data_IF_400934301636
#
_entry.id   IF_400934301636
#
_cell.length_a   1.000
_cell.length_b   1.000
_cell.length_c   1.000
_cell.angle_alpha   90.00
_cell.angle_beta   90.00
_cell.angle_gamma   90.00
#
_symmetry.space_group_name_H-M   'P 1'
#
loop_
_entity.id
_entity.type
_entity.pdbx_description
1 polymer ?
#
# COMPACT_ATOMS: atom_id res chain seq x y z
N UNK A 1 -1.40 -4.71 -18.48
CA UNK A 1 -2.24 -3.71 -18.65
C UNK A 1 -2.48 -2.90 -17.60
N UNK A 2 -1.47 -1.99 -17.68
CA UNK A 2 -0.76 -0.91 -16.67
C UNK A 2 -1.35 0.00 -15.96
N UNK A 3 -2.16 0.61 -16.73
CA UNK A 3 -2.00 2.69 -16.85
C UNK A 3 -3.23 2.73 -16.26
N UNK A 4 -4.55 2.37 -15.81
CA UNK A 4 -5.98 2.46 -15.46
C UNK A 4 -6.17 2.31 -14.15
N UNK A 5 -5.00 1.66 -13.55
CA UNK A 5 -5.78 1.40 -12.00
C UNK A 5 -5.36 1.97 -10.84
N UNK A 6 -4.38 3.27 -11.31
CA UNK A 6 -4.14 3.89 -9.87
C UNK A 6 -4.40 5.29 -9.76
N UNK A 7 -5.60 5.52 -9.75
CA UNK A 7 -6.66 6.93 -9.34
C UNK A 7 -7.40 6.47 -8.40
N UNK A 8 -7.20 7.14 -7.48
CA UNK A 8 -7.69 7.12 -6.11
C UNK A 8 -8.24 8.77 -5.99
N UNK A 9 -9.47 8.38 -5.70
CA UNK A 9 -10.49 9.74 -5.01
C UNK A 9 -9.60 11.18 -6.06
N UNK A 10 -9.44 11.01 -7.19
CA UNK A 10 -9.10 12.18 -8.52
C UNK A 10 -7.54 12.00 -8.16
N UNK A 11 -6.44 11.30 -7.08
CA UNK A 11 -5.37 11.56 -7.55
C UNK A 11 -4.80 10.67 -8.31
N UNK A 12 -3.69 10.49 -8.67
CA UNK A 12 -3.12 9.64 -9.87
C UNK A 12 -1.60 9.39 -9.09
N UNK A 13 -1.49 7.65 -8.77
CA UNK A 13 -0.20 7.33 -8.45
C UNK A 13 0.60 6.63 -9.37
N UNK A 14 1.79 7.69 -9.25
CA UNK A 14 2.63 7.40 -10.74
C UNK A 14 3.19 5.72 -10.51
N UNK A 15 3.81 5.08 -11.47
CA UNK A 15 3.86 3.27 -11.59
C UNK A 15 5.43 3.15 -10.65
N UNK A 16 6.10 4.09 -10.71
CA UNK A 16 7.38 4.54 -9.99
C UNK A 16 7.40 4.35 -8.31
N UNK A 17 6.27 5.04 -7.84
CA UNK A 17 5.80 5.12 -6.67
C UNK A 17 5.19 3.88 -6.27
N UNK A 18 4.50 2.92 -7.15
CA UNK A 18 3.92 1.53 -7.12
C UNK A 18 5.08 0.57 -6.89
N UNK A 19 5.70 0.46 -7.70
CA UNK A 19 7.05 0.00 -7.40
C UNK A 19 7.89 0.13 -6.08
N UNK A 20 8.02 1.67 -5.69
CA UNK A 20 8.57 1.81 -4.51
C UNK A 20 7.79 1.33 -3.48
N UNK A 21 6.56 0.96 -3.23
CA UNK A 21 5.81 0.59 -2.15
C UNK A 21 5.96 -0.34 -2.06
N UNK A 22 5.23 -1.66 -3.25
CA UNK A 22 5.72 -2.74 -3.59
C UNK A 22 7.16 -3.23 -2.85
N UNK A 23 7.96 -2.50 -3.34
CA UNK A 23 10.00 -3.19 -2.81
C UNK A 23 9.70 -2.58 -1.46
N UNK A 24 9.41 -1.70 -0.77
CA UNK A 24 9.45 -1.23 0.74
C UNK A 24 8.28 -2.34 1.28
N UNK A 25 7.27 -3.13 0.98
CA UNK A 25 7.11 -4.10 1.83
C UNK A 25 7.64 -5.42 1.37
N UNK A 26 8.41 -5.68 0.31
CA UNK A 26 9.63 -6.45 0.63
C UNK A 26 11.05 -6.18 0.84
N UNK A 27 10.80 -5.23 1.30
CA UNK A 27 12.46 -5.00 2.35
C UNK A 27 11.99 -5.02 3.48
N UNK A 28 10.45 -4.46 4.07
CA UNK A 28 10.42 -4.83 5.20
C UNK A 28 10.61 -6.25 5.97
N UNK A 29 10.96 -6.65 7.01
CA UNK A 29 11.49 -7.86 7.67
C UNK A 29 10.08 -8.59 8.44
N UNK A 30 9.25 -7.55 8.99
CA UNK A 30 8.39 -7.83 10.02
C UNK A 30 6.68 -7.81 9.83
N UNK A 31 6.78 -6.35 10.51
CA UNK A 31 5.44 -5.61 9.98
C UNK A 31 5.95 -4.40 9.26
N UNK A 32 4.73 -4.41 8.50
CA UNK A 32 4.58 -3.19 7.42
C UNK A 32 4.08 -2.07 8.30
N UNK A 33 4.75 -0.99 7.92
CA UNK A 33 4.37 0.15 8.68
C UNK A 33 3.66 1.24 7.77
N UNK A 34 2.10 1.41 7.97
CA UNK A 34 0.88 1.94 7.12
C UNK A 34 1.23 3.26 6.94
N UNK A 35 1.90 4.02 7.85
CA UNK A 35 2.46 4.86 8.36
C UNK A 35 3.53 5.57 7.17
N UNK A 36 4.35 5.07 6.96
CA UNK A 36 5.43 4.98 6.45
C UNK A 36 5.39 4.51 4.74
N UNK A 37 4.51 3.57 4.64
CA UNK A 37 4.11 3.91 3.41
C UNK A 37 3.19 4.75 2.54
N UNK A 38 2.22 5.65 3.91
CA UNK A 38 1.92 7.18 3.36
C UNK A 38 2.56 7.79 2.94
N UNK A 39 3.85 8.01 4.09
CA UNK A 39 4.17 9.14 3.83
C UNK A 39 5.57 9.52 2.44
N UNK A 40 5.53 8.02 1.96
CA UNK A 40 6.16 7.66 0.14
C UNK A 40 5.10 8.31 -0.72
N UNK A 41 3.79 7.63 -0.64
CA UNK A 41 2.59 7.95 -1.43
C UNK A 41 2.44 8.94 -1.34
N UNK A 42 1.83 10.37 -0.29
CA UNK A 42 1.21 11.37 -0.20
C UNK A 42 2.10 12.25 -0.72
N UNK A 43 3.59 12.59 -0.99
CA UNK A 43 4.49 13.30 -1.47
C UNK A 43 3.77 13.18 -3.65
N UNK A 44 4.27 12.05 -3.74
CA UNK A 44 3.99 11.85 -5.30
C UNK A 44 2.58 11.39 -5.59
N UNK A 45 1.57 11.59 -4.91
CA UNK A 45 0.26 11.69 -5.98
C UNK A 45 0.21 13.01 -6.49
N UNK A 46 0.11 12.39 -7.67
CA UNK A 46 -0.50 13.70 -8.76
C UNK A 46 -1.82 14.09 -8.98
N UNK A 47 -2.63 15.42 -8.30
CA UNK A 47 -4.04 15.33 -8.78
C UNK A 47 -4.20 15.21 -10.11
N UNK A 48 -5.08 14.82 -10.53
CA UNK A 48 -5.86 15.09 -11.74
C UNK A 48 -7.14 15.70 -11.62
N UNK A 49 -7.93 15.43 -11.42
CA UNK A 49 -9.44 15.88 -10.87
C UNK A 49 -9.76 15.55 -9.09
N UNK A 50 -9.16 16.12 -8.33
CA UNK A 50 -9.36 15.77 -6.79
C UNK A 50 -10.71 15.90 -6.52
N UNK A 51 -11.19 15.14 -5.79
CA UNK A 51 -12.40 15.81 -5.72
C UNK A 51 -13.04 16.47 -4.41
N UNK A 52 -13.51 17.53 -4.33
CA UNK A 52 -13.83 18.43 -3.38
C UNK A 52 -13.85 18.35 -1.77
N UNK A 53 -14.33 17.12 -2.05
CA UNK A 53 -14.32 16.86 -0.28
C UNK A 53 -12.84 15.81 0.35
N UNK A 54 -12.12 15.78 -0.93
CA UNK A 54 -11.07 14.77 -0.48
C UNK A 54 -9.68 15.59 -0.08
N UNK A 55 -9.44 15.20 0.67
CA UNK A 55 -7.95 15.55 1.10
C UNK A 55 -6.96 14.56 0.73
N UNK A 56 -5.52 15.76 -0.19
CA UNK A 56 -4.65 14.37 -0.62
C UNK A 56 -4.11 13.11 0.56
N UNK A 57 -4.19 13.16 1.63
CA UNK A 57 -4.08 12.51 2.59
C UNK A 57 -4.92 11.38 2.71
N UNK A 58 -6.54 11.49 2.24
CA UNK A 58 -7.60 10.28 2.05
C UNK A 58 -7.21 9.51 1.05
N UNK A 59 -6.56 10.35 -0.13
CA UNK A 59 -6.71 9.86 -1.29
C UNK A 59 -5.00 8.90 -0.84
N UNK A 60 -3.83 8.96 -0.31
CA UNK A 60 -3.08 8.40 -0.30
C UNK A 60 -3.69 6.79 0.56
N UNK A 61 -4.35 7.52 1.53
CA UNK A 61 -4.53 6.46 2.61
C UNK A 61 -5.28 5.33 1.46
N UNK A 62 -6.10 5.61 0.91
CA UNK A 62 -6.75 4.65 0.05
C UNK A 62 -6.48 3.65 -1.01
N UNK A 63 -4.81 4.88 -1.24
CA UNK A 63 -4.10 4.15 -2.30
C UNK A 63 -2.98 2.78 -1.62
N UNK A 64 -2.69 3.29 -0.12
CA UNK A 64 -1.85 1.88 0.58
C UNK A 64 -2.87 1.11 0.69
N UNK A 65 -3.88 1.11 1.15
CA UNK A 65 -5.21 0.14 1.19
C UNK A 65 -5.29 -0.57 -0.15
N UNK A 66 -5.32 0.17 -0.86
CA UNK A 66 -5.33 -0.85 -1.98
C UNK A 66 -4.32 -1.93 -2.13
N UNK A 67 -2.95 -1.04 -2.26
CA UNK A 67 -1.53 -1.41 -2.49
C UNK A 67 -1.05 -2.74 -1.67
N UNK A 68 -1.76 -2.68 0.05
CA UNK A 68 -1.91 -3.69 0.83
C UNK A 68 -2.86 -5.16 0.85
N UNK A 69 -4.18 -4.93 -0.13
CA UNK A 69 -4.57 -5.70 -0.63
C UNK A 69 -4.21 -6.16 -1.97
N UNK A 70 -3.84 -5.65 -2.75
CA UNK A 70 -2.92 -6.44 -4.06
C UNK A 70 -1.72 -7.52 -3.24
N UNK A 71 -0.90 -7.10 -2.43
CA UNK A 71 0.41 -7.39 -1.33
C UNK A 71 -0.38 -8.88 -0.69
N UNK A 72 -1.41 -9.02 0.12
CA UNK A 72 -1.97 -9.64 0.23
C UNK A 72 -2.59 -10.68 -0.36
N UNK A 73 -3.33 -10.23 -1.90
CA UNK A 73 -3.60 -11.24 -2.97
C UNK A 73 -2.32 -12.14 -3.60
N UNK A 74 -0.88 -11.26 -3.60
CA UNK A 74 0.15 -12.18 -4.49
C UNK A 74 1.08 -12.44 -2.86
N UNK A 75 0.27 -12.97 -1.87
CA UNK A 75 0.66 -13.70 -0.97
C UNK A 75 2.15 -13.19 -0.10
N UNK A 76 2.59 -11.83 -0.39
CA UNK A 76 3.22 -11.46 0.04
C UNK A 76 3.74 -10.98 1.38
N UNK A 77 2.29 -10.35 2.08
CA UNK A 77 1.64 -10.20 3.58
C UNK A 77 0.38 -10.52 3.87
N UNK A 78 0.04 -10.64 5.21
CA UNK A 78 -1.16 -11.50 5.97
C UNK A 78 -1.40 -10.19 6.69
N UNK A 79 -2.94 -10.31 6.68
CA UNK A 79 -3.41 -9.37 7.44
C UNK A 79 -3.44 -10.06 8.42
N UNK A 80 -3.54 -9.81 9.81
CA UNK A 80 -3.98 -10.20 11.01
C UNK A 80 -4.52 -9.05 12.03
N UNK A 81 -5.69 -8.94 12.54
CA UNK A 81 -5.59 -8.29 14.36
C UNK A 81 -5.01 -8.51 15.02
N UNK A 82 -4.06 -7.08 15.33
CA UNK A 82 -3.08 -7.02 16.58
C UNK A 82 -4.56 -7.39 17.96
N UNK A 83 -4.03 -7.13 19.22
CA UNK A 83 -3.94 -7.31 20.27
C UNK A 83 -5.53 -6.02 20.30
N UNK A 84 -5.27 -4.91 19.35
CA UNK A 84 -6.22 -3.77 19.79
C UNK A 84 -6.92 -3.79 18.70
N UNK A 85 -7.29 -4.65 18.14
CA UNK A 85 -8.33 -5.03 16.77
C UNK A 85 -8.09 -3.95 15.88
N UNK A 86 -6.77 -3.89 15.32
CA UNK A 86 -6.18 -2.83 14.84
C UNK A 86 -5.69 -3.83 13.50
N UNK A 87 -6.23 -3.61 12.49
CA UNK A 87 -5.30 -4.20 10.99
C UNK A 87 -4.49 -4.50 11.35
N UNK A 88 -3.49 -5.18 11.40
CA UNK A 88 -1.97 -5.26 11.28
C UNK A 88 -1.13 -6.09 10.54
N UNK A 89 -0.56 -5.58 9.42
CA UNK A 89 -0.19 -6.15 8.10
C UNK A 89 1.00 -6.85 8.23
N UNK A 90 1.51 -8.57 8.35
CA UNK A 90 2.26 -8.64 8.70
C UNK A 90 3.24 -9.74 7.26
N UNK A 91 4.44 -9.53 6.94
CA UNK A 91 5.05 -10.36 5.77
C UNK A 91 4.55 -11.98 6.13
N UNK A 92 4.42 -12.41 5.01
CA UNK A 92 4.53 -13.76 4.88
C UNK A 92 5.81 -14.27 5.09
N UNK A 93 6.60 -14.74 5.93
CA UNK A 93 7.43 -15.39 5.70
C UNK A 93 7.48 -16.49 4.68
N UNK A 94 8.07 -16.42 4.31
CA UNK A 94 7.97 -17.81 2.91
C UNK A 94 8.30 -18.81 4.12
N UNK A 95 7.60 -20.17 4.48
CA UNK A 95 7.87 -21.41 4.90
C UNK A 95 9.32 -21.41 3.89
N UNK A 96 10.39 -21.66 3.88
CA UNK A 96 11.45 -22.40 3.83
C UNK A 96 11.21 -23.37 4.14
N UNK A 97 10.21 -24.24 3.76
CA UNK A 97 9.64 -26.04 4.09
C UNK A 97 10.37 -27.09 2.99
N UNK A 98 11.48 -27.02 3.39
CA UNK A 98 11.63 -28.82 2.68
C UNK A 98 12.61 -28.65 1.53
N UNK A 99 13.87 -29.14 1.62
CA UNK A 99 14.75 -30.02 1.66
C UNK A 99 15.97 -29.98 1.74
#
# INVERSE_FOLDING_TARGET
>A
MADCLHMFRGYRVPAKTVEAVRQAIIDTPRRVDVGALRAIVEPTLQPVDPWSSTSRGEAARCAVRSFLFDAVRAGLVRQRMNAWHLPAWWRVRKHTGAA
#
